data_IF_721275371689
#
_entry.id   IF_721275371689
#
_cell.length_a   1.000
_cell.length_b   1.000
_cell.length_c   1.000
_cell.angle_alpha   90.00
_cell.angle_beta   90.00
_cell.angle_gamma   90.00
#
_symmetry.space_group_name_H-M   'P 1'
#
loop_
_entity.id
_entity.type
_entity.pdbx_description
1 polymer ?
#
# COMPACT_ATOMS: atom_id res chain seq x y z
N UNK A 1 -14.71 1.58 12.74
CA UNK A 1 -14.92 2.93 13.48
C UNK A 1 -14.87 3.28 14.78
N UNK A 2 -13.78 4.35 15.25
CA UNK A 2 -13.41 4.31 16.49
C UNK A 2 -14.42 5.03 17.50
N UNK A 3 -13.89 4.67 18.68
CA UNK A 3 -14.05 5.20 19.95
C UNK A 3 -15.09 7.16 19.47
N UNK A 4 -15.86 7.18 19.68
CA UNK A 4 -15.99 8.93 19.42
C UNK A 4 -16.44 9.60 18.05
N UNK A 5 -16.44 8.08 16.41
CA UNK A 5 -16.62 8.38 15.49
C UNK A 5 -15.46 9.03 14.98
N UNK A 6 -13.99 9.08 15.42
CA UNK A 6 -12.95 9.89 14.68
C UNK A 6 -12.35 8.81 13.71
N UNK A 7 -12.07 8.95 12.48
CA UNK A 7 -11.22 8.47 11.51
C UNK A 7 -10.12 8.08 11.90
N UNK A 8 -9.04 7.16 11.82
CA UNK A 8 -8.25 6.97 11.83
C UNK A 8 -7.17 5.78 10.77
N UNK A 9 -6.42 5.86 10.60
CA UNK A 9 -5.55 4.38 9.70
C UNK A 9 -4.76 3.63 10.41
N UNK A 10 -4.58 2.52 10.62
CA UNK A 10 -3.89 1.60 11.06
C UNK A 10 -2.48 1.28 9.71
N UNK A 11 -1.16 1.30 10.29
CA UNK A 11 -0.28 0.78 9.17
C UNK A 11 0.38 -0.11 9.91
N UNK A 12 0.93 -1.05 8.87
CA UNK A 12 1.41 -2.49 9.30
C UNK A 12 2.43 -2.22 10.13
N UNK A 13 3.43 -1.43 10.59
CA UNK A 13 3.92 -1.51 11.96
C UNK A 13 2.87 -1.01 12.92
N UNK A 14 2.04 -1.49 13.17
CA UNK A 14 0.98 -0.77 14.36
C UNK A 14 1.00 0.69 14.57
N UNK A 15 0.95 1.47 13.98
CA UNK A 15 1.02 2.92 14.38
C UNK A 15 -0.64 3.36 14.03
N UNK A 16 -1.06 4.21 14.92
CA UNK A 16 -2.49 4.44 15.02
C UNK A 16 -2.18 5.91 14.12
N UNK A 17 -2.82 6.37 13.38
CA UNK A 17 -2.90 7.67 12.88
C UNK A 17 -4.53 8.70 12.86
N UNK A 18 -4.80 9.19 13.78
CA UNK A 18 -5.98 10.06 13.44
C UNK A 18 -6.31 11.06 12.54
N UNK A 19 -7.00 11.41 12.20
CA UNK A 19 -7.41 12.38 11.47
C UNK A 19 -6.72 12.52 9.51
N UNK A 20 -6.60 11.43 9.34
CA UNK A 20 -5.80 11.04 7.94
C UNK A 20 -6.44 11.75 6.60
N UNK A 21 -5.94 12.05 5.84
CA UNK A 21 -6.24 12.74 4.58
C UNK A 21 -7.79 12.01 4.28
N UNK A 22 -8.85 12.48 3.50
CA UNK A 22 -9.88 11.28 3.51
C UNK A 22 -9.34 10.62 2.15
N UNK A 23 -8.60 10.84 1.49
CA UNK A 23 -7.92 10.28 -0.01
C UNK A 23 -7.17 9.28 0.29
N UNK A 24 -6.80 9.55 1.24
CA UNK A 24 -6.17 7.88 1.57
C UNK A 24 -7.21 6.63 1.42
N UNK A 25 -6.70 5.38 0.97
CA UNK A 25 -7.57 4.31 1.18
C UNK A 25 -6.46 3.37 1.96
N UNK A 26 -7.39 2.10 1.96
CA UNK A 26 -6.66 0.89 2.04
C UNK A 26 -6.20 0.73 1.06
N UNK A 27 -4.48 -0.26 1.13
CA UNK A 27 -3.48 -0.76 0.57
C UNK A 27 -2.39 0.67 0.01
N UNK A 28 -3.15 1.89 0.43
CA UNK A 28 -1.98 3.45 -0.06
C UNK A 28 -0.89 3.15 0.87
N UNK A 29 -0.06 3.54 0.62
CA UNK A 29 1.33 4.09 1.52
C UNK A 29 1.51 5.50 2.28
N UNK A 30 1.46 5.77 3.00
CA UNK A 30 1.64 6.91 4.08
C UNK A 30 3.15 6.72 4.02
N UNK A 31 3.71 8.56 3.73
CA UNK A 31 4.93 9.18 4.47
C UNK A 31 4.73 10.23 5.54
N UNK A 32 5.89 9.42 6.81
CA UNK A 32 5.33 9.87 8.22
C UNK A 32 6.41 10.30 8.52
N UNK A 33 6.45 11.75 8.94
CA UNK A 33 7.69 12.15 9.31
C UNK A 33 8.12 11.32 10.81
N UNK A 34 9.16 10.96 11.10
CA UNK A 34 9.51 9.95 12.24
C UNK A 34 10.04 10.93 13.60
N UNK A 35 10.10 12.09 13.33
CA UNK A 35 9.98 12.67 14.62
C UNK A 35 9.28 13.25 15.31
N UNK A 36 7.80 13.56 14.44
CA UNK A 36 6.67 14.22 15.08
C UNK A 36 5.57 13.05 14.43
N UNK A 37 5.65 12.06 13.81
CA UNK A 37 4.43 11.23 13.81
C UNK A 37 3.43 11.69 12.93
N UNK A 38 3.52 12.72 12.13
CA UNK A 38 2.77 13.16 11.03
C UNK A 38 2.94 12.64 9.57
N UNK A 39 1.74 12.26 8.84
CA UNK A 39 1.34 12.10 7.30
C UNK A 39 2.22 13.39 6.77
N UNK A 40 3.10 13.42 5.53
CA UNK A 40 3.38 14.36 5.15
C UNK A 40 3.39 14.03 3.69
N UNK A 41 3.06 13.07 3.20
CA UNK A 41 2.38 12.45 2.32
C UNK A 41 1.75 11.50 1.59
N UNK A 42 1.34 10.88 0.86
CA UNK A 42 0.69 9.25 0.52
C UNK A 42 0.96 9.14 -1.04
N UNK A 43 1.40 7.86 -1.51
CA UNK A 43 0.91 7.10 -2.64
C UNK A 43 0.22 6.21 -2.60
N UNK A 44 -0.66 6.07 -3.72
CA UNK A 44 -2.15 5.58 -4.11
C UNK A 44 -1.34 4.45 -4.75
N UNK A 45 -1.98 3.26 -4.21
CA UNK A 45 -1.86 1.46 -4.64
C UNK A 45 -2.38 1.55 -5.89
N UNK A 46 -1.98 1.95 -7.24
CA UNK A 46 -2.36 2.15 -8.81
C UNK A 46 -1.55 1.88 -9.55
N UNK A 47 -1.76 1.45 -10.43
CA UNK A 47 -0.88 0.91 -11.82
C UNK A 47 0.24 1.94 -11.78
N UNK A 48 1.44 2.04 -12.31
CA UNK A 48 2.53 2.88 -12.76
C UNK A 48 3.17 2.92 -11.34
N UNK A 49 2.78 2.78 -10.48
CA UNK A 49 3.79 2.92 -9.19
C UNK A 49 4.74 1.61 -8.90
N UNK A 50 5.79 2.09 -7.91
CA UNK A 50 6.53 1.16 -7.97
C UNK A 50 6.63 0.80 -6.76
N UNK A 51 6.87 -0.75 -6.51
CA UNK A 51 6.39 -1.49 -5.45
C UNK A 51 7.51 -2.38 -5.13
N UNK A 52 7.97 -2.83 -3.37
CA UNK A 52 8.33 -3.91 -3.53
C UNK A 52 7.41 -5.25 -2.56
N UNK A 53 7.71 -5.89 -3.24
CA UNK A 53 7.23 -7.75 -2.64
C UNK A 53 7.41 -8.07 -1.03
N UNK A 54 6.99 -8.09 -0.18
CA UNK A 54 7.24 -8.11 1.52
C UNK A 54 7.27 -9.36 1.74
N UNK A 55 6.24 -10.78 0.68
CA UNK A 55 5.75 -12.00 1.25
C UNK A 55 5.79 -12.41 0.13
N UNK A 56 5.56 -13.84 0.43
CA UNK A 56 5.52 -15.00 -0.72
C UNK A 56 7.04 -15.47 -1.19
N UNK A 57 7.03 -16.07 -2.92
CA UNK A 57 8.06 -15.94 -3.44
C UNK A 57 8.74 -15.56 -4.02
N UNK A 58 7.70 -14.01 -3.92
CA UNK A 58 8.77 -13.48 -4.96
C UNK A 58 9.51 -11.85 -3.69
N UNK A 59 9.27 -12.57 -2.47
CA UNK A 59 9.63 -11.43 -1.55
C UNK A 59 11.34 -10.65 -2.23
N UNK A 60 11.63 -9.67 -1.57
CA UNK A 60 12.63 -8.94 -1.84
C UNK A 60 12.60 -8.11 -3.71
N UNK A 61 12.02 -8.72 -4.39
CA UNK A 61 11.33 -7.88 -5.49
C UNK A 61 11.01 -7.07 -5.93
N UNK A 62 11.74 -5.52 -6.41
CA UNK A 62 11.05 -4.67 -6.83
C UNK A 62 10.44 -4.42 -8.69
N UNK A 63 9.46 -3.48 -8.94
CA UNK A 63 8.77 -3.50 -9.90
C UNK A 63 8.20 -2.49 -9.95
N UNK A 64 7.36 -2.20 -11.12
CA UNK A 64 6.28 -1.14 -11.59
C UNK A 64 4.79 -2.17 -11.86
N UNK A 65 3.80 -1.97 -10.95
CA UNK A 65 2.13 -2.54 -10.84
C UNK A 65 1.98 -1.83 -12.55
N UNK A 66 1.71 -3.22 -12.94
CA UNK A 66 0.95 -2.73 -14.51
C UNK A 66 -0.25 -3.30 -14.67
N UNK A 67 -0.61 -4.33 -13.83
CA UNK A 67 -2.59 -4.38 -13.69
C UNK A 67 -2.61 -4.86 -12.23
N UNK A 68 -4.19 -4.46 -11.87
CA UNK A 68 -4.27 -4.60 -10.83
C UNK A 68 -5.82 -5.67 -10.67
N UNK A 69 -6.28 -7.05 -10.79
CA UNK A 69 -7.35 -7.68 -10.81
C UNK A 69 -7.94 -7.47 -9.27
N UNK A 70 -9.33 -6.86 -9.52
CA UNK A 70 -9.83 -6.52 -8.10
C UNK A 70 -11.01 -8.17 -7.88
N UNK A 71 -10.85 -8.95 -6.83
CA UNK A 71 -12.22 -9.62 -7.08
C UNK A 71 -12.76 -8.96 -5.37
N UNK A 72 -13.99 -8.84 -5.89
CA UNK A 72 -15.19 -9.02 -5.10
C UNK A 72 -14.81 -10.17 -3.36
N UNK A 73 -14.50 -11.03 -3.34
CA UNK A 73 -14.45 -12.36 -2.53
C UNK A 73 -13.23 -12.94 -2.21
N UNK A 74 -12.01 -12.22 -3.00
CA UNK A 74 -10.83 -12.95 -2.97
C UNK A 74 -10.03 -11.77 -2.60
N UNK A 75 -8.72 -12.44 -2.83
CA UNK A 75 -7.33 -11.31 -2.63
C UNK A 75 -7.49 -10.77 -4.31
N UNK A 76 -6.99 -9.47 -3.90
CA UNK A 76 -6.71 -8.43 -4.89
C UNK A 76 -5.23 -9.31 -5.34
N UNK A 77 -5.50 -9.65 -6.92
CA UNK A 77 -3.76 -10.00 -7.50
C UNK A 77 -2.84 -8.93 -8.20
N UNK A 78 -1.87 -8.31 -8.16
CA UNK A 78 -1.07 -7.27 -8.62
C UNK A 78 -0.05 -8.07 -9.43
N UNK A 79 0.14 -7.59 -10.75
CA UNK A 79 0.83 -7.45 -11.48
C UNK A 79 2.41 -6.79 -11.82
N UNK A 80 3.29 -7.25 -11.95
CA UNK A 80 4.57 -6.73 -11.64
C UNK A 80 5.18 -6.95 -12.64
N UNK A 81 5.86 -5.83 -12.46
CA UNK A 81 6.90 -6.16 -13.68
C UNK A 81 8.58 -5.17 -13.44
N UNK A 82 9.86 -6.04 -13.61
CA UNK A 82 10.50 -5.46 -12.93
C UNK A 82 11.56 -4.54 -14.20
N UNK A 83 12.76 -4.27 -13.67
CA UNK A 83 13.81 -3.13 -14.11
C UNK A 83 14.51 -4.12 -15.63
N UNK A 84 14.36 -5.37 -15.17
CA UNK A 84 14.87 -6.22 -16.03
C UNK A 84 13.53 -7.11 -17.54
N UNK A 85 12.65 -6.74 -17.07
CA UNK A 85 11.08 -6.88 -17.93
C UNK A 85 10.57 -8.18 -17.72
N UNK A 86 10.98 -8.86 -16.63
CA UNK A 86 10.58 -10.05 -16.14
C UNK A 86 8.91 -9.69 -15.40
N UNK A 87 8.11 -10.15 -15.78
CA UNK A 87 6.66 -10.21 -14.82
C UNK A 87 6.49 -11.46 -13.95
N UNK A 88 5.25 -10.80 -13.09
CA UNK A 88 5.09 -12.23 -11.85
C UNK A 88 3.98 -11.05 -10.85
N UNK A 89 3.06 -12.23 -10.34
CA UNK A 89 2.23 -11.61 -9.59
C UNK A 89 2.60 -11.86 -8.63
N UNK A 90 1.88 -10.94 -7.73
CA UNK A 90 1.22 -11.41 -5.94
C UNK A 90 0.34 -11.01 -5.65
N UNK A 91 -0.16 -11.22 -4.26
CA UNK A 91 -1.34 -10.96 -3.64
C UNK A 91 -1.02 -9.06 -3.22
#
# INVERSE_FOLDING_TARGET
DGKKSVPYIVTHDARTIRYPDPSIKINDTVVIDVKTGKVTDFIKFDTGNTVMVIGGRNTGRVGIITHRERHASSYDIVHIKDAAGNQFATR
#
